data_IF_798431894934
#
_entry.id   IF_798431894934
#
_cell.length_a   1.000
_cell.length_b   1.000
_cell.length_c   1.000
_cell.angle_alpha   90.00
_cell.angle_beta   90.00
_cell.angle_gamma   90.00
#
_symmetry.space_group_name_H-M   'P 1'
#
loop_
_entity.id
_entity.type
_entity.pdbx_description
1 polymer ?
#
# COMPACT_ATOMS: atom_id res chain seq x y z
N UNK A 1 -4.19 -29.23 -110.78
CA UNK A 1 -3.64 -29.88 -109.49
C UNK A 1 -4.01 -28.88 -108.27
N UNK A 2 -4.70 -29.56 -107.30
CA UNK A 2 -5.33 -29.32 -105.97
C UNK A 2 -3.93 -29.26 -105.23
N UNK A 3 -3.87 -27.78 -104.57
CA UNK A 3 -2.59 -27.67 -103.23
C UNK A 3 -3.80 -27.35 -102.34
N UNK A 4 -3.66 -28.68 -101.06
CA UNK A 4 -4.21 -28.34 -99.79
C UNK A 4 -3.08 -27.90 -99.09
N UNK A 5 -4.11 -26.72 -98.12
CA UNK A 5 -3.15 -25.53 -97.10
C UNK A 5 -3.65 -26.76 -96.44
N UNK A 6 -2.64 -26.81 -95.33
CA UNK A 6 -2.77 -27.46 -94.02
C UNK A 6 -2.85 -26.59 -93.35
N UNK A 7 -3.96 -26.56 -92.35
CA UNK A 7 -3.87 -25.50 -91.28
C UNK A 7 -3.40 -26.11 -90.53
N UNK A 8 -2.29 -25.26 -89.77
CA UNK A 8 -2.04 -25.41 -88.24
C UNK A 8 -2.67 -24.80 -87.22
N UNK A 9 -3.72 -26.21 -86.68
CA UNK A 9 -3.82 -25.73 -85.15
C UNK A 9 -2.66 -25.42 -84.52
N UNK A 10 -2.72 -24.58 -83.02
CA UNK A 10 -1.78 -24.21 -82.48
C UNK A 10 -2.59 -24.51 -81.06
N UNK A 11 -2.57 -25.38 -80.66
CA UNK A 11 -3.19 -25.90 -78.80
C UNK A 11 -2.74 -25.81 -78.22
N UNK A 12 -1.87 -24.71 -77.36
CA UNK A 12 -1.56 -24.65 -76.03
C UNK A 12 -1.22 -23.33 -75.35
N UNK A 13 -1.32 -22.18 -75.84
CA UNK A 13 -0.69 -21.02 -75.47
C UNK A 13 -2.15 -20.41 -74.17
N UNK A 14 -3.41 -20.72 -74.56
CA UNK A 14 -4.38 -20.49 -73.69
C UNK A 14 -3.97 -21.26 -71.92
N UNK A 15 -3.76 -22.93 -72.10
CA UNK A 15 -3.64 -23.04 -70.80
C UNK A 15 -2.22 -23.40 -69.99
N UNK A 16 -1.10 -22.68 -70.46
CA UNK A 16 0.15 -22.57 -69.85
C UNK A 16 0.23 -21.23 -68.86
N UNK A 17 -0.82 -20.06 -69.63
CA UNK A 17 -0.82 -18.76 -68.54
C UNK A 17 -1.68 -19.00 -67.22
N UNK A 18 -2.98 -20.10 -67.39
CA UNK A 18 -4.34 -20.16 -66.90
C UNK A 18 -3.61 -21.37 -65.34
N UNK A 19 -2.86 -21.64 -65.69
CA UNK A 19 -1.70 -22.74 -64.61
C UNK A 19 -0.67 -22.21 -63.91
N UNK A 20 -0.02 -21.14 -64.54
CA UNK A 20 1.14 -20.15 -64.26
C UNK A 20 0.44 -18.76 -63.41
N UNK A 21 -0.92 -18.69 -63.43
CA UNK A 21 -1.76 -17.31 -62.82
C UNK A 21 -2.48 -18.19 -61.88
N UNK A 22 -3.07 -19.40 -61.79
CA UNK A 22 -3.53 -20.13 -60.94
C UNK A 22 -2.47 -20.29 -59.24
N UNK A 23 -1.30 -20.90 -60.12
CA UNK A 23 -0.24 -21.19 -58.93
C UNK A 23 0.53 -19.55 -58.77
N UNK A 24 0.24 -18.54 -59.15
CA UNK A 24 0.50 -17.19 -58.25
C UNK A 24 -0.61 -16.88 -57.60
N UNK A 25 -1.52 -17.35 -57.93
CA UNK A 25 -2.90 -16.76 -57.10
C UNK A 25 -2.79 -17.18 -55.87
N UNK A 26 -2.67 -18.54 -55.80
CA UNK A 26 -2.95 -19.92 -54.75
C UNK A 26 -1.27 -19.05 -53.88
N UNK A 27 -0.57 -18.92 -54.48
CA UNK A 27 0.86 -18.93 -53.50
C UNK A 27 0.71 -17.25 -52.60
N UNK A 28 -0.04 -16.51 -53.51
CA UNK A 28 -0.16 -15.27 -53.18
C UNK A 28 -1.35 -15.04 -51.96
N UNK A 29 -2.61 -15.76 -52.26
CA UNK A 29 -3.24 -16.16 -51.01
C UNK A 29 -2.66 -16.78 -49.88
N UNK A 30 -2.22 -18.04 -49.88
CA UNK A 30 -1.54 -18.61 -48.92
C UNK A 30 -0.55 -17.86 -48.01
N UNK A 31 0.24 -17.33 -48.88
CA UNK A 31 0.83 -15.93 -47.79
C UNK A 31 -0.31 -14.93 -47.09
N UNK A 32 -0.70 -14.21 -47.50
CA UNK A 32 -1.81 -13.43 -47.05
C UNK A 32 -2.42 -14.13 -45.75
N UNK A 33 -2.91 -15.58 -46.45
CA UNK A 33 -3.96 -16.42 -45.01
C UNK A 33 -2.75 -16.81 -44.31
N UNK A 34 -2.07 -16.92 -44.37
CA UNK A 34 -0.88 -17.38 -42.72
C UNK A 34 -0.51 -16.11 -42.11
N UNK A 35 -0.28 -14.82 -42.79
CA UNK A 35 0.07 -13.81 -42.39
C UNK A 35 -1.31 -13.35 -41.19
N UNK A 36 -2.56 -13.45 -42.17
CA UNK A 36 -3.58 -12.94 -41.46
C UNK A 36 -3.81 -13.73 -40.00
N UNK A 37 -3.66 -15.07 -40.68
CA UNK A 37 -4.05 -16.21 -39.27
C UNK A 37 -2.97 -15.96 -38.06
N UNK A 38 -1.94 -15.16 -38.20
CA UNK A 38 -1.03 -15.28 -37.40
C UNK A 38 -1.20 -13.99 -36.56
N UNK A 39 -1.34 -12.67 -37.70
CA UNK A 39 -2.17 -11.54 -36.26
C UNK A 39 -3.12 -11.55 -35.67
N UNK A 40 -3.89 -12.26 -36.54
CA UNK A 40 -5.71 -12.71 -35.29
C UNK A 40 -5.31 -12.80 -34.66
N UNK A 41 -4.29 -13.95 -34.18
CA UNK A 41 -3.82 -15.08 -32.67
C UNK A 41 -3.28 -13.95 -32.29
N UNK A 42 -2.73 -13.33 -32.57
CA UNK A 42 -1.56 -12.04 -31.90
C UNK A 42 -2.37 -10.84 -30.97
N UNK A 43 -3.58 -10.43 -32.07
CA UNK A 43 -4.50 -9.49 -31.18
C UNK A 43 -5.53 -10.01 -30.54
N UNK A 44 -5.97 -11.39 -31.20
CA UNK A 44 -6.78 -12.07 -30.12
C UNK A 44 -6.13 -11.86 -28.95
N UNK A 45 -4.84 -13.20 -28.78
CA UNK A 45 -3.92 -12.72 -27.15
C UNK A 45 -4.12 -11.47 -26.62
N UNK A 46 -3.65 -9.89 -27.54
CA UNK A 46 -3.66 -8.99 -26.66
C UNK A 46 -5.30 -8.53 -26.29
N UNK A 47 -6.17 -9.01 -26.95
CA UNK A 47 -7.55 -8.48 -26.33
C UNK A 47 -7.72 -9.49 -25.37
N UNK A 48 -7.26 -10.51 -25.35
CA UNK A 48 -7.75 -11.74 -23.41
C UNK A 48 -6.79 -10.52 -22.48
N UNK A 49 -5.39 -10.62 -22.71
CA UNK A 49 -4.68 -10.31 -21.66
C UNK A 49 -4.27 -8.79 -21.14
N UNK A 50 -4.54 -7.18 -22.27
CA UNK A 50 -4.62 -6.36 -21.89
C UNK A 50 -5.58 -5.67 -23.03
N UNK A 51 -6.88 -5.90 -22.38
CA UNK A 51 -8.10 -5.17 -23.40
C UNK A 51 -8.47 -3.78 -23.55
N UNK A 52 -7.54 -2.78 -22.62
CA UNK A 52 -7.33 -1.85 -22.45
C UNK A 52 -6.81 -1.12 -23.82
N UNK A 53 -5.59 -2.02 -24.39
CA UNK A 53 -4.89 -1.65 -25.55
C UNK A 53 -5.62 -1.30 -27.32
N UNK A 54 -6.83 -1.58 -27.02
CA UNK A 54 -7.77 -2.12 -27.99
C UNK A 54 -7.44 -2.13 -29.50
N UNK A 55 -6.30 -3.10 -29.64
CA UNK A 55 -5.35 -3.40 -30.79
C UNK A 55 -6.61 -4.42 -32.16
N UNK A 56 -7.64 -4.58 -31.59
CA UNK A 56 -8.91 -5.22 -32.52
C UNK A 56 -8.84 -3.92 -32.92
N UNK A 57 -9.12 -2.76 -32.55
CA UNK A 57 -10.19 -1.34 -33.27
C UNK A 57 -8.68 -1.10 -34.33
N UNK A 58 -7.67 -1.14 -34.27
CA UNK A 58 -6.81 -1.04 -35.64
C UNK A 58 -6.78 -2.61 -36.54
N UNK A 59 -6.64 -3.32 -35.63
CA UNK A 59 -6.90 -5.14 -36.71
C UNK A 59 -7.79 -4.71 -37.90
N UNK A 60 -9.38 -4.09 -37.18
CA UNK A 60 -10.34 -4.37 -37.98
C UNK A 60 -10.49 -3.78 -39.56
N UNK A 61 -10.32 -2.58 -40.31
CA UNK A 61 -9.13 -2.30 -41.10
C UNK A 61 -8.68 -2.89 -42.25
N UNK A 62 -7.66 -3.69 -40.99
CA UNK A 62 -6.65 -4.39 -42.12
C UNK A 62 -7.05 -5.66 -42.62
N UNK A 63 -8.02 -6.49 -41.46
CA UNK A 63 -8.84 -7.88 -41.53
C UNK A 63 -9.68 -7.73 -42.80
N UNK A 64 -10.38 -6.48 -42.47
CA UNK A 64 -11.53 -5.98 -44.08
C UNK A 64 -10.97 -6.39 -45.41
N UNK A 65 -9.60 -5.29 -45.58
CA UNK A 65 -8.86 -5.62 -46.59
C UNK A 65 -8.71 -6.93 -47.24
N UNK A 66 -8.35 -7.92 -46.25
CA UNK A 66 -7.74 -9.58 -46.28
C UNK A 66 -9.27 -10.12 -46.65
N UNK A 67 -9.77 -10.10 -46.11
CA UNK A 67 -11.44 -10.76 -46.59
C UNK A 67 -11.82 -10.34 -48.08
N UNK A 68 -11.89 -9.10 -48.51
CA UNK A 68 -12.27 -8.42 -49.71
C UNK A 68 -10.99 -8.77 -50.59
N UNK A 69 -9.60 -9.17 -50.63
CA UNK A 69 -8.62 -9.82 -51.88
C UNK A 69 -9.01 -10.62 -51.37
N UNK A 70 -9.18 -11.99 -50.82
CA UNK A 70 -9.93 -13.44 -50.49
C UNK A 70 -11.03 -13.78 -51.20
N UNK A 71 -11.74 -12.95 -51.22
CA UNK A 71 -13.04 -13.00 -51.97
C UNK A 71 -13.04 -12.53 -53.08
N UNK A 72 -12.00 -11.75 -53.94
CA UNK A 72 -11.71 -11.71 -55.28
C UNK A 72 -11.04 -12.81 -55.27
N UNK A 73 -10.17 -13.14 -54.80
CA UNK A 73 -9.83 -14.68 -55.44
C UNK A 73 -10.71 -15.93 -55.42
N UNK A 74 -11.09 -16.19 -54.38
CA UNK A 74 -12.55 -16.78 -54.75
C UNK A 74 -13.61 -16.57 -55.69
N UNK A 75 -13.89 -15.82 -55.99
CA UNK A 75 -14.59 -15.52 -57.02
C UNK A 75 -13.54 -15.89 -58.57
N UNK A 76 -12.54 -15.26 -58.86
CA UNK A 76 -12.05 -15.05 -59.67
C UNK A 76 -11.63 -16.55 -60.14
N UNK A 77 -10.91 -17.41 -59.25
CA UNK A 77 -10.90 -18.75 -59.31
C UNK A 77 -12.01 -20.06 -60.14
N UNK A 78 -13.11 -19.33 -58.96
CA UNK A 78 -14.32 -19.92 -59.85
C UNK A 78 -15.01 -19.73 -60.96
N UNK A 79 -15.02 -18.54 -61.47
CA UNK A 79 -14.86 -18.11 -63.11
C UNK A 79 -13.57 -18.77 -63.52
N UNK A 80 -12.92 -19.02 -63.41
CA UNK A 80 -11.76 -19.77 -64.05
C UNK A 80 -11.86 -21.18 -64.26
N UNK A 81 -12.29 -21.74 -63.07
CA UNK A 81 -13.06 -23.09 -63.16
C UNK A 81 -14.19 -23.41 -63.99
N UNK A 82 -15.19 -22.75 -64.02
CA UNK A 82 -16.13 -22.59 -65.21
C UNK A 82 -15.79 -22.53 -66.59
N UNK A 83 -15.07 -21.22 -66.86
CA UNK A 83 -14.14 -21.08 -68.37
C UNK A 83 -13.66 -22.41 -68.69
N UNK A 84 -13.07 -22.83 -67.86
CA UNK A 84 -12.04 -24.09 -68.25
C UNK A 84 -13.06 -25.19 -68.72
N UNK A 85 -14.04 -25.83 -67.86
CA UNK A 85 -14.71 -26.53 -67.68
C UNK A 85 -15.89 -26.15 -69.28
N UNK A 86 -16.07 -24.92 -69.43
CA UNK A 86 -16.86 -24.76 -70.78
C UNK A 86 -16.06 -24.69 -71.93
N UNK A 87 -14.78 -24.37 -71.54
CA UNK A 87 -13.81 -24.34 -72.59
C UNK A 87 -14.48 -23.35 -73.59
N UNK A 88 -14.65 -22.01 -72.72
CA UNK A 88 -15.26 -20.24 -73.00
C UNK A 88 -13.87 -20.02 -72.83
N UNK A 89 -13.75 -18.82 -73.83
CA UNK A 89 -12.53 -18.00 -73.91
C UNK A 89 -12.68 -17.29 -73.19
N UNK A 90 -11.85 -16.45 -72.14
CA UNK A 90 -11.74 -15.87 -70.69
C UNK A 90 -10.91 -14.18 -71.11
N UNK A 91 -12.07 -13.70 -71.28
CA UNK A 91 -11.36 -12.04 -72.21
C UNK A 91 -10.50 -11.31 -70.70
N UNK A 92 -9.36 -10.69 -70.56
CA UNK A 92 -8.90 -10.14 -69.72
C UNK A 92 -8.08 -10.71 -68.68
N UNK A 93 -8.51 -12.13 -68.84
CA UNK A 93 -8.22 -12.74 -67.48
C UNK A 93 -6.57 -12.94 -67.25
N UNK A 94 -5.87 -12.80 -67.71
CA UNK A 94 -4.33 -12.64 -67.39
C UNK A 94 -4.74 -11.15 -66.74
N UNK A 95 -5.11 -10.30 -66.85
CA UNK A 95 -5.00 -8.70 -66.23
C UNK A 95 -5.50 -8.89 -64.72
N UNK A 96 -6.81 -9.78 -64.88
CA UNK A 96 -7.56 -9.75 -63.84
C UNK A 96 -6.73 -10.49 -62.57
N UNK A 97 -6.38 -11.80 -63.09
CA UNK A 97 -5.37 -12.54 -62.63
C UNK A 97 -4.29 -11.69 -61.71
N UNK A 98 -3.67 -10.73 -62.62
CA UNK A 98 -2.42 -10.32 -61.89
C UNK A 98 -2.76 -9.17 -60.99
N UNK A 99 -4.29 -8.35 -61.23
CA UNK A 99 -5.00 -7.73 -60.18
C UNK A 99 -5.46 -7.93 -58.87
N UNK A 100 -5.94 -8.91 -58.68
CA UNK A 100 -6.00 -9.70 -57.78
C UNK A 100 -5.03 -10.52 -56.71
N UNK A 101 -3.84 -10.85 -57.97
CA UNK A 101 -2.61 -11.14 -57.39
C UNK A 101 -1.89 -10.01 -56.35
N UNK A 102 -1.79 -8.78 -57.44
CA UNK A 102 -1.83 -7.25 -56.31
C UNK A 102 -2.55 -7.24 -55.05
N UNK A 103 -3.99 -7.05 -55.36
CA UNK A 103 -4.54 -7.06 -53.89
C UNK A 103 -4.54 -8.35 -52.74
N UNK A 104 -4.14 -9.59 -52.99
CA UNK A 104 -3.45 -10.29 -52.05
C UNK A 104 -1.95 -9.94 -51.38
N UNK A 105 -1.26 -9.27 -52.52
CA UNK A 105 0.68 -8.88 -51.49
C UNK A 105 -0.31 -8.14 -51.09
N UNK A 106 -0.91 -6.62 -51.36
CA UNK A 106 -0.55 -5.30 -51.00
C UNK A 106 -1.43 -5.60 -49.79
N UNK A 107 -2.61 -6.67 -49.10
CA UNK A 107 -3.49 -6.85 -48.21
C UNK A 107 -2.30 -7.95 -47.00
N UNK A 108 -1.18 -8.46 -47.35
CA UNK A 108 -0.10 -9.13 -47.00
C UNK A 108 0.62 -8.19 -46.24
N UNK A 109 0.87 -7.10 -47.15
CA UNK A 109 1.82 -5.98 -46.79
C UNK A 109 1.14 -4.98 -45.87
N UNK A 110 -0.35 -4.94 -45.70
CA UNK A 110 -1.01 -4.40 -44.84
C UNK A 110 -1.07 -4.94 -43.59
N UNK A 111 -0.90 -6.23 -43.52
CA UNK A 111 -0.83 -7.09 -41.97
C UNK A 111 0.63 -6.87 -41.51
N UNK A 112 1.64 -7.19 -42.48
CA UNK A 112 2.91 -6.78 -41.46
C UNK A 112 3.13 -5.71 -41.10
N UNK A 113 2.88 -4.47 -42.16
CA UNK A 113 2.75 -3.42 -41.33
C UNK A 113 2.32 -2.88 -39.91
N UNK A 114 1.08 -3.62 -39.91
CA UNK A 114 -0.03 -3.26 -38.59
C UNK A 114 1.17 -4.10 -37.64
N UNK A 115 1.86 -5.49 -37.76
CA UNK A 115 2.11 -6.25 -37.02
C UNK A 115 3.81 -5.90 -36.62
N UNK A 116 4.30 -5.13 -37.60
CA UNK A 116 5.40 -4.62 -37.01
C UNK A 116 5.35 -3.06 -36.38
N UNK A 117 4.08 -2.59 -36.50
CA UNK A 117 3.89 -1.37 -35.68
C UNK A 117 3.68 -1.54 -34.31
N UNK A 118 2.87 -2.98 -33.93
CA UNK A 118 3.10 -3.42 -32.69
C UNK A 118 3.29 -4.35 -32.23
N UNK A 119 4.39 -4.91 -32.47
CA UNK A 119 5.02 -6.30 -32.65
C UNK A 119 5.39 -6.61 -31.01
N UNK A 120 6.21 -5.70 -30.32
CA UNK A 120 6.54 -5.93 -29.23
C UNK A 120 5.50 -6.28 -28.00
N UNK A 121 4.50 -5.44 -28.54
CA UNK A 121 3.14 -5.76 -27.73
C UNK A 121 2.22 -6.92 -27.56
N UNK A 122 2.32 -7.38 -29.28
CA UNK A 122 1.51 -8.77 -29.59
C UNK A 122 2.45 -9.91 -29.16
N UNK A 123 3.50 -10.15 -29.15
CA UNK A 123 4.13 -10.93 -28.88
C UNK A 123 4.23 -10.85 -27.42
N UNK A 124 4.70 -9.81 -26.84
CA UNK A 124 4.45 -9.84 -25.45
C UNK A 124 2.99 -10.44 -24.88
N UNK A 125 2.16 -10.44 -25.60
CA UNK A 125 0.46 -11.06 -25.03
C UNK A 125 0.70 -12.05 -25.23
N UNK A 126 0.91 -13.00 -26.40
CA UNK A 126 1.26 -14.77 -26.78
C UNK A 126 1.65 -15.12 -25.64
N UNK A 127 3.31 -14.34 -25.69
CA UNK A 127 3.71 -14.75 -23.78
C UNK A 127 3.07 -14.89 -22.91
N UNK A 128 2.24 -13.90 -22.80
CA UNK A 128 1.72 -13.48 -21.23
C UNK A 128 0.39 -14.69 -21.33
N UNK A 129 -0.27 -14.76 -22.04
CA UNK A 129 -1.21 -15.24 -22.18
C UNK A 129 -1.15 -17.19 -22.32
N UNK A 130 -0.12 -17.55 -23.26
CA UNK A 130 0.57 -19.09 -22.94
C UNK A 130 0.76 -19.44 -21.86
N UNK A 131 1.44 -18.13 -20.36
CA UNK A 131 1.83 -18.57 -19.09
C UNK A 131 0.76 -18.28 -18.12
N UNK A 132 -0.54 -17.96 -18.70
CA UNK A 132 -1.65 -17.49 -17.45
C UNK A 132 -2.33 -19.19 -17.12
N UNK A 133 -2.51 -20.26 -17.24
CA UNK A 133 -2.36 -21.98 -17.17
C UNK A 133 -1.88 -21.92 -16.16
N UNK A 134 -0.33 -22.23 -16.47
CA UNK A 134 0.55 -22.57 -15.76
C UNK A 134 0.52 -21.73 -14.71
N UNK A 135 0.70 -19.98 -14.46
CA UNK A 135 0.47 -19.38 -13.20
C UNK A 135 0.06 -20.30 -11.87
N UNK A 136 -2.12 -19.78 -13.07
CA UNK A 136 -2.77 -20.05 -11.80
C UNK A 136 -2.70 -21.74 -11.16
N UNK A 137 -2.32 -22.40 -12.03
CA UNK A 137 -1.98 -24.28 -11.39
C UNK A 137 -0.98 -24.26 -10.26
N UNK A 138 0.00 -22.88 -10.65
CA UNK A 138 1.06 -23.30 -9.97
C UNK A 138 1.14 -22.20 -8.81
N UNK A 139 -0.24 -21.33 -8.20
CA UNK A 139 -0.32 -20.09 -7.18
C UNK A 139 -1.27 -21.45 -7.05
N UNK A 140 -2.55 -22.12 -7.29
CA UNK A 140 -3.42 -23.20 -6.58
C UNK A 140 -2.92 -24.05 -6.06
N UNK A 141 -1.63 -25.00 -6.10
CA UNK A 141 -0.71 -25.64 -5.71
C UNK A 141 -0.27 -25.39 -4.10
N UNK A 142 0.24 -24.15 -4.62
CA UNK A 142 1.06 -23.62 -3.11
C UNK A 142 0.12 -23.09 -2.19
N UNK A 143 -1.24 -22.65 -2.86
CA UNK A 143 -2.35 -22.10 -1.79
C UNK A 143 -2.82 -23.47 -0.70
N UNK A 144 -3.02 -24.68 -1.37
CA UNK A 144 -3.73 -25.85 -1.21
C UNK A 144 -2.18 -26.13 -0.25
N UNK A 145 -0.90 -26.13 -0.59
CA UNK A 145 0.13 -26.46 0.62
C UNK A 145 0.19 -25.56 2.00
N UNK A 146 0.31 -24.51 1.90
CA UNK A 146 0.17 -23.35 3.12
C UNK A 146 -1.13 -23.49 3.28
N UNK A 147 -2.09 -24.09 3.00
CA UNK A 147 -3.32 -23.77 3.88
C UNK A 147 -3.26 -24.93 4.35
N UNK A 148 -2.97 -26.42 3.86
CA UNK A 148 -2.62 -27.62 4.63
C UNK A 148 -1.93 -27.40 6.18
N UNK A 149 -0.39 -26.54 5.87
CA UNK A 149 0.19 -26.29 7.35
C UNK A 149 -0.07 -25.42 7.90
N UNK A 150 -1.21 -24.60 7.57
CA UNK A 150 -2.27 -23.53 8.47
C UNK A 150 -3.26 -24.80 9.32
N UNK A 151 -3.88 -25.57 8.60
CA UNK A 151 -4.77 -26.26 9.41
C UNK A 151 -3.98 -27.37 10.08
N UNK A 152 -2.64 -27.87 10.23
CA UNK A 152 -2.10 -28.56 10.97
C UNK A 152 -1.31 -27.95 11.97
N UNK A 153 -1.12 -26.90 11.94
CA UNK A 153 -0.19 -26.03 12.64
C UNK A 153 -0.91 -26.17 14.04
N UNK A 154 -0.62 -25.77 15.02
CA UNK A 154 -1.18 -25.48 16.75
C UNK A 154 -1.47 -23.95 16.66
N UNK A 155 -0.88 -23.27 15.17
CA UNK A 155 -1.60 -21.68 15.97
C UNK A 155 -2.79 -22.08 14.82
N UNK A 156 -3.10 -22.79 14.07
CA UNK A 156 -4.46 -22.69 13.22
C UNK A 156 -5.98 -22.11 13.79
N UNK A 157 -6.26 -22.11 14.98
CA UNK A 157 -7.60 -21.02 15.80
C UNK A 157 -6.81 -20.20 16.00
N UNK A 158 -5.05 -19.33 15.96
CA UNK A 158 -5.46 -17.90 15.91
C UNK A 158 -5.90 -17.00 15.45
N UNK A 159 -6.77 -15.91 15.67
CA UNK A 159 -7.33 -15.12 14.99
C UNK A 159 -6.93 -14.30 13.21
N UNK A 160 -5.39 -13.96 13.43
CA UNK A 160 -5.31 -13.64 11.89
C UNK A 160 -4.73 -15.00 11.40
N UNK A 161 -4.56 -15.88 11.80
CA UNK A 161 -3.94 -17.52 11.14
C UNK A 161 -5.91 -17.69 10.56
N UNK A 162 -6.74 -17.65 10.92
CA UNK A 162 -7.91 -18.03 10.54
C UNK A 162 -8.95 -17.24 9.20
N UNK A 163 -7.97 -15.81 10.02
CA UNK A 163 -8.64 -14.99 9.27
C UNK A 163 -7.73 -14.75 7.39
N UNK A 164 -6.61 -14.88 7.48
CA UNK A 164 -5.99 -15.23 6.38
C UNK A 164 -6.07 -16.50 5.46
N UNK A 165 -6.32 -17.84 6.67
CA UNK A 165 -7.00 -19.29 5.77
C UNK A 165 -8.06 -18.61 4.75
N UNK A 166 -8.86 -18.18 5.62
CA UNK A 166 -10.52 -17.69 4.85
C UNK A 166 -10.07 -17.03 3.78
N UNK A 167 -9.25 -15.77 3.75
CA UNK A 167 -9.23 -15.06 2.63
C UNK A 167 -8.23 -15.77 1.53
N UNK A 168 -7.79 -16.39 1.78
CA UNK A 168 -7.22 -17.48 0.76
C UNK A 168 -7.74 -18.38 -0.11
N UNK A 169 -8.72 -19.38 0.95
CA UNK A 169 -10.21 -19.56 0.47
C UNK A 169 -10.93 -18.87 -0.18
N UNK A 170 -11.06 -17.64 -0.39
CA UNK A 170 -12.13 -16.79 -1.07
C UNK A 170 -11.23 -16.78 -2.55
N UNK A 171 -10.20 -16.20 -2.20
CA UNK A 171 -9.41 -15.57 -3.60
C UNK A 171 -9.28 -17.30 -4.32
N UNK A 172 -9.29 -18.92 -3.40
CA UNK A 172 -8.98 -19.75 -4.52
C UNK A 172 -10.40 -19.91 -5.22
N UNK A 173 -11.54 -19.46 -4.84
CA UNK A 173 -13.43 -19.61 -5.29
C UNK A 173 -13.12 -18.57 -6.40
N UNK A 174 -12.50 -17.57 -6.15
CA UNK A 174 -12.84 -16.12 -7.01
C UNK A 174 -11.85 -16.51 -8.23
N UNK A 175 -10.54 -17.72 -8.27
CA UNK A 175 -9.80 -18.12 -9.67
C UNK A 175 -10.38 -19.07 -10.03
N UNK A 176 -11.22 -19.53 -9.18
CA UNK A 176 -11.97 -20.79 -9.98
C UNK A 176 -13.00 -20.00 -10.70
N UNK A 177 -13.75 -19.28 -10.40
CA UNK A 177 -15.16 -18.56 -11.14
C UNK A 177 -14.28 -17.98 -12.14
N UNK A 178 -13.32 -17.50 -12.41
CA UNK A 178 -12.55 -16.36 -13.56
C UNK A 178 -12.11 -17.72 -14.27
N UNK A 179 -11.88 -18.87 -14.14
CA UNK A 179 -11.14 -20.16 -14.78
C UNK A 179 -12.37 -20.24 -15.74
N UNK A 180 -13.48 -20.61 -14.76
CA UNK A 180 -14.85 -21.09 -15.78
C UNK A 180 -15.38 -20.13 -16.70
N UNK A 181 -15.27 -18.98 -16.59
CA UNK A 181 -15.67 -18.06 -17.17
C UNK A 181 -14.86 -17.59 -17.88
N UNK A 182 -13.70 -18.08 -18.20
CA UNK A 182 -12.41 -17.81 -19.45
C UNK A 182 -12.74 -18.62 -21.00
N UNK A 183 -13.66 -20.00 -20.17
CA UNK A 183 -13.90 -20.79 -21.55
C UNK A 183 -14.67 -20.32 -22.12
N UNK A 184 -15.66 -19.35 -22.23
CA UNK A 184 -16.14 -18.53 -23.50
C UNK A 184 -15.55 -17.50 -23.93
N UNK A 185 -14.62 -17.44 -24.29
CA UNK A 185 -13.74 -16.42 -25.18
C UNK A 185 -14.05 -15.11 -25.38
N UNK A 186 -14.44 -14.67 -24.17
CA UNK A 186 -15.17 -13.25 -23.54
C UNK A 186 -13.56 -12.59 -23.41
N UNK A 187 -13.94 -10.86 -23.72
CA UNK A 187 -12.74 -9.65 -24.25
C UNK A 187 -12.39 -10.14 -22.48
N UNK A 188 -11.02 -9.90 -22.39
CA UNK A 188 -9.67 -10.12 -20.88
C UNK A 188 -10.56 -10.91 -20.07
N UNK A 189 -10.80 -12.25 -20.59
CA UNK A 189 -10.72 -12.89 -19.89
C UNK A 189 -9.73 -13.79 -18.93
N UNK A 190 -8.08 -14.03 -19.65
CA UNK A 190 -6.78 -14.15 -19.17
C UNK A 190 -6.87 -12.81 -18.30
N UNK A 191 -6.67 -11.54 -18.55
CA UNK A 191 -6.56 -10.65 -17.83
C UNK A 191 -7.23 -11.06 -16.18
N UNK A 192 -8.20 -11.65 -16.10
CA UNK A 192 -9.21 -11.59 -15.24
C UNK A 192 -8.59 -12.69 -14.08
N UNK A 193 -8.37 -13.85 -14.99
CA UNK A 193 -7.22 -15.04 -14.43
C UNK A 193 -5.92 -14.94 -13.60
N UNK A 194 -5.34 -13.93 -14.56
CA UNK A 194 -3.95 -13.69 -13.76
C UNK A 194 -4.54 -12.50 -12.63
N UNK A 195 -5.52 -11.67 -12.53
CA UNK A 195 -5.49 -10.65 -11.51
C UNK A 195 -5.88 -11.51 -10.59
N UNK A 196 -6.51 -12.59 -10.65
CA UNK A 196 -7.49 -13.47 -9.55
C UNK A 196 -5.95 -14.46 -8.71
N UNK A 197 -5.01 -15.10 -10.05
CA UNK A 197 -4.21 -15.75 -9.56
C UNK A 197 -2.96 -15.04 -8.36
N UNK A 198 -2.60 -13.45 -9.16
CA UNK A 198 -1.87 -12.91 -8.68
C UNK A 198 -2.54 -12.60 -6.85
N UNK A 199 -3.89 -12.32 -6.80
CA UNK A 199 -4.28 -12.52 -5.86
C UNK A 199 -4.35 -13.12 -5.03
N UNK A 200 -4.27 -14.61 -4.99
CA UNK A 200 -4.00 -15.48 -4.41
C UNK A 200 -2.99 -15.94 -3.98
N UNK A 201 -1.79 -15.84 -4.61
CA UNK A 201 -0.47 -15.61 -4.47
C UNK A 201 -0.35 -14.82 -3.04
N UNK A 202 -0.81 -13.40 -3.04
CA UNK A 202 -0.61 -12.22 -2.26
C UNK A 202 -1.26 -12.91 -0.63
N UNK A 203 -2.29 -13.42 -0.80
CA UNK A 203 -3.02 -13.53 0.40
C UNK A 203 -2.66 -15.10 0.74
N UNK A 204 -1.95 -15.97 -0.18
CA UNK A 204 -1.45 -16.97 0.65
C UNK A 204 -0.12 -16.81 1.02
N UNK A 205 0.97 -15.80 0.44
CA UNK A 205 1.89 -15.39 1.26
C UNK A 205 1.50 -14.98 2.63
N UNK A 206 0.78 -13.65 2.66
CA UNK A 206 -0.02 -13.55 4.25
C UNK A 206 -0.44 -14.25 5.00
N UNK A 207 -0.75 -15.38 4.70
CA UNK A 207 -1.41 -16.34 5.22
C UNK A 207 0.38 -17.69 6.43
N UNK A 208 0.87 -17.65 5.05
CA UNK A 208 3.04 -18.11 5.14
C UNK A 208 3.52 -17.09 6.65
N UNK A 209 3.35 -16.06 6.23
CA UNK A 209 3.47 -14.94 7.07
C UNK A 209 2.57 -14.86 8.52
N UNK A 210 1.80 -14.80 8.71
CA UNK A 210 1.01 -15.15 9.43
C UNK A 210 1.34 -16.56 10.57
N UNK A 211 1.50 -17.46 10.42
CA UNK A 211 2.08 -18.47 10.95
C UNK A 211 3.77 -18.80 11.12
N UNK A 212 4.43 -17.52 10.53
CA UNK A 212 5.92 -18.10 10.84
C UNK A 212 5.99 -17.13 11.94
N UNK A 213 5.36 -15.86 12.29
CA UNK A 213 4.73 -15.04 13.11
C UNK A 213 4.15 -15.28 14.48
N UNK A 214 3.56 -16.30 14.23
CA UNK A 214 2.38 -17.16 15.97
C UNK A 214 3.43 -17.30 16.90
N UNK A 215 4.59 -17.97 16.63
CA UNK A 215 5.59 -18.24 17.78
C UNK A 215 6.06 -17.49 18.63
N UNK A 216 6.42 -16.38 17.66
CA UNK A 216 7.16 -15.39 18.52
C UNK A 216 5.68 -14.15 19.20
N UNK A 217 4.76 -14.31 18.26
CA UNK A 217 3.67 -13.74 19.07
C UNK A 217 3.03 -14.16 20.38
N UNK A 218 3.17 -15.09 20.62
CA UNK A 218 2.71 -16.13 21.72
C UNK A 218 3.85 -15.62 23.00
N UNK A 219 5.05 -15.86 22.43
CA UNK A 219 6.72 -15.77 23.16
C UNK A 219 6.15 -14.34 23.87
N UNK A 220 5.76 -13.47 23.07
CA UNK A 220 5.73 -11.75 23.30
C UNK A 220 4.30 -11.57 24.57
N UNK A 221 3.08 -12.12 23.75
CA UNK A 221 2.08 -12.20 24.77
C UNK A 221 2.04 -12.69 26.20
N UNK A 222 3.36 -13.90 26.07
CA UNK A 222 3.35 -14.40 27.43
C UNK A 222 4.56 -13.26 28.73
N UNK A 223 4.99 -12.70 27.73
CA UNK A 223 6.07 -11.65 28.18
C UNK A 223 5.33 -10.29 28.45
N UNK A 224 4.29 -10.06 27.81
CA UNK A 224 3.97 -8.46 28.16
C UNK A 224 2.86 -9.08 29.03
N UNK A 225 2.35 -10.30 29.63
CA UNK A 225 1.62 -10.47 30.75
C UNK A 225 2.23 -10.10 32.06
N UNK A 226 3.59 -11.09 32.24
CA UNK A 226 4.78 -11.26 33.23
C UNK A 226 5.52 -9.45 33.38
N UNK A 227 5.67 -8.46 32.23
CA UNK A 227 5.89 -7.28 32.65
C UNK A 227 4.85 -6.18 33.01
N UNK A 228 3.69 -6.35 32.74
CA UNK A 228 2.40 -6.06 32.95
C UNK A 228 1.97 -5.82 34.69
N UNK A 229 1.36 -7.34 35.04
CA UNK A 229 1.57 -7.87 36.30
C UNK A 229 2.69 -7.24 36.95
N UNK A 230 3.99 -6.74 36.73
CA UNK A 230 5.04 -6.66 37.59
C UNK A 230 5.16 -4.96 37.94
N UNK A 231 4.55 -4.54 37.05
CA UNK A 231 4.43 -3.12 36.66
C UNK A 231 3.25 -2.58 37.91
N UNK A 232 2.03 -3.24 37.49
CA UNK A 232 1.19 -3.49 38.31
C UNK A 232 1.01 -3.88 40.04
N UNK A 233 1.87 -4.34 40.20
CA UNK A 233 2.73 -4.50 41.65
C UNK A 233 3.13 -3.31 42.13
N UNK A 234 4.19 -2.85 41.07
CA UNK A 234 5.27 -1.98 41.62
C UNK A 234 4.43 -0.30 41.40
N UNK A 235 3.72 -0.09 40.63
CA UNK A 235 2.52 0.75 40.79
C UNK A 235 1.47 0.98 42.55
N UNK A 236 1.12 -0.10 43.14
CA UNK A 236 -0.10 -0.41 43.82
C UNK A 236 1.15 0.14 45.37
N UNK A 237 2.33 -0.99 44.95
CA UNK A 237 3.90 -0.22 45.98
C UNK A 237 3.94 1.17 46.19
N UNK A 238 3.74 2.10 45.42
CA UNK A 238 4.22 3.69 44.92
C UNK A 238 2.65 4.09 45.77
N UNK A 239 1.44 3.97 45.18
CA UNK A 239 0.07 3.82 46.01
C UNK A 239 0.23 4.33 47.15
N UNK A 240 0.57 3.22 47.93
CA UNK A 240 0.24 3.40 49.43
C UNK A 240 1.22 4.71 50.11
N UNK A 241 2.07 5.00 49.22
CA UNK A 241 2.79 6.46 49.93
C UNK A 241 1.81 7.49 49.40
N UNK A 242 0.67 7.17 49.08
CA UNK A 242 0.09 8.57 48.16
C UNK A 242 -0.54 9.20 49.53
N UNK A 243 -1.52 8.69 50.03
CA UNK A 243 -2.49 9.33 51.12
C UNK A 243 -1.67 9.75 52.65
N UNK A 244 -0.03 9.21 52.62
CA UNK A 244 0.78 9.66 53.61
C UNK A 244 1.30 11.03 52.77
N UNK A 245 1.33 11.24 52.10
CA UNK A 245 1.83 12.58 50.98
C UNK A 245 1.09 13.83 50.85
N UNK A 246 -0.15 13.26 50.86
CA UNK A 246 -1.34 14.38 50.48
C UNK A 246 -1.36 14.45 51.48
N UNK A 247 -1.71 14.14 52.98
CA UNK A 247 -1.85 14.37 53.73
C UNK A 247 -0.76 15.03 54.20
N UNK A 248 0.36 15.25 53.95
CA UNK A 248 1.53 15.79 54.73
C UNK A 248 0.97 17.30 53.83
N UNK A 249 0.71 17.35 52.73
CA UNK A 249 0.70 18.30 51.89
C UNK A 249 0.09 19.62 52.29
N UNK A 250 -1.82 18.93 52.92
CA UNK A 250 -2.49 19.75 53.39
C UNK A 250 -1.59 20.27 54.75
N UNK A 251 -1.27 19.41 55.59
CA UNK A 251 -0.15 19.93 56.91
C UNK A 251 0.61 20.76 56.49
N UNK A 252 1.51 20.80 55.74
CA UNK A 252 2.68 21.41 55.67
C UNK A 252 2.69 22.83 54.79
N UNK A 253 1.13 22.67 53.97
CA UNK A 253 1.47 23.70 52.96
C UNK A 253 -0.29 24.26 52.87
N UNK A 254 -0.13 25.36 52.32
CA UNK A 254 -1.44 26.17 52.00
C UNK A 254 -2.48 25.30 51.44
N UNK A 255 -3.54 25.35 51.25
CA UNK A 255 -4.64 24.61 50.35
C UNK A 255 -4.51 24.65 49.15
N UNK A 256 -4.07 25.44 48.47
CA UNK A 256 -4.15 25.87 47.25
C UNK A 256 -3.07 24.71 46.48
N UNK A 257 -1.78 24.54 46.94
CA UNK A 257 -0.95 23.55 46.47
C UNK A 257 -1.14 22.02 46.85
N UNK A 258 -2.15 21.87 47.38
CA UNK A 258 -3.10 20.78 46.93
C UNK A 258 -4.39 20.14 46.20
N UNK A 259 -5.19 21.45 45.99
CA UNK A 259 -6.67 21.67 45.77
C UNK A 259 -6.34 20.69 44.06
N UNK A 260 -5.90 20.53 43.16
CA UNK A 260 -5.69 19.91 42.23
C UNK A 260 -5.60 18.30 42.03
N UNK A 261 -4.55 17.95 43.19
CA UNK A 261 -4.57 16.67 43.44
C UNK A 261 -5.42 15.95 44.60
N UNK A 262 -6.72 16.71 44.82
CA UNK A 262 -7.43 16.04 45.78
C UNK A 262 -7.97 14.40 45.41
N UNK A 263 -8.26 14.48 44.00
CA UNK A 263 -9.08 12.88 43.09
C UNK A 263 -8.06 12.22 42.92
N UNK A 264 -6.47 12.56 42.83
CA UNK A 264 -5.55 11.92 42.95
C UNK A 264 -5.44 9.93 43.03
N UNK A 265 -5.99 10.15 44.32
CA UNK A 265 -5.99 8.62 45.01
C UNK A 265 -7.26 8.16 44.28
N UNK A 266 -7.99 8.37 44.54
CA UNK A 266 -9.67 7.57 43.97
C UNK A 266 -8.83 7.36 42.41
N UNK A 267 -9.00 8.16 41.53
CA UNK A 267 -8.14 7.80 40.28
C UNK A 267 -7.47 6.85 39.68
N UNK A 268 -6.31 7.43 40.68
CA UNK A 268 -5.13 6.05 40.53
C UNK A 268 -5.56 4.80 41.14
N UNK A 269 -6.64 4.51 41.84
CA UNK A 269 -6.97 3.15 42.07
C UNK A 269 -8.20 2.85 41.11
N UNK A 270 -8.82 3.93 40.64
CA UNK A 270 -9.82 3.37 39.40
C UNK A 270 -8.80 3.05 38.79
N UNK A 271 -7.84 3.26 38.16
CA UNK A 271 -7.06 3.26 36.68
C UNK A 271 -6.57 2.12 37.08
N UNK A 272 -5.74 1.28 38.29
CA UNK A 272 -4.79 0.27 38.89
C UNK A 272 -6.22 -1.08 39.13
N UNK A 273 -7.11 -0.66 39.40
CA UNK A 273 -8.21 -1.82 38.73
C UNK A 273 -8.51 -1.81 37.43
N UNK A 274 -8.84 -0.98 37.09
CA UNK A 274 -9.18 -1.19 35.09
C UNK A 274 -8.19 -1.53 34.46
N UNK A 275 -6.83 -1.81 35.12
CA UNK A 275 -5.77 -2.36 34.56
C UNK A 275 -5.37 -3.78 35.11
N UNK A 276 -6.02 -4.33 36.04
CA UNK A 276 -6.22 -5.67 36.90
C UNK A 276 -7.56 -6.33 35.74
N UNK A 277 -8.39 -5.61 35.73
CA UNK A 277 -9.39 -6.31 35.10
C UNK A 277 -8.66 -6.38 33.35
N UNK A 278 -7.95 -5.66 32.67
CA UNK A 278 -7.52 -6.05 31.50
C UNK A 278 -6.46 -6.71 31.40
N UNK A 279 -5.66 -6.66 32.52
CA UNK A 279 -4.57 -8.43 32.62
C UNK A 279 -5.74 -9.30 32.97
N UNK A 280 -6.41 -9.71 33.73
CA UNK A 280 -6.90 -10.87 33.61
C UNK A 280 -7.98 -11.47 32.64
N UNK A 281 -8.29 -10.48 32.14
CA UNK A 281 -8.72 -10.71 30.25
C UNK A 281 -7.73 -10.92 29.41
N UNK A 282 -6.27 -10.51 29.86
CA UNK A 282 -5.82 -10.80 28.57
C UNK A 282 -5.17 -12.78 29.35
N UNK A 283 -4.88 -12.90 30.53
CA UNK A 283 -4.62 -13.98 31.38
C UNK A 283 -5.66 -15.00 30.26
N UNK A 284 -6.73 -14.98 30.22
CA UNK A 284 -7.59 -15.64 29.94
C UNK A 284 -8.30 -16.17 27.99
N UNK A 285 -7.53 -14.53 27.45
CA UNK A 285 -7.81 -14.80 25.96
C UNK A 285 -6.40 -15.25 26.06
N UNK A 286 -4.77 -15.76 26.55
CA UNK A 286 -3.81 -16.47 26.39
C UNK A 286 -4.35 -17.99 26.55
N UNK A 287 -5.21 -18.24 27.66
CA UNK A 287 -5.59 -19.68 27.47
C UNK A 287 -6.22 -20.15 26.60
N UNK A 288 -6.97 -18.94 25.95
CA UNK A 288 -7.77 -19.44 24.32
C UNK A 288 -7.26 -19.19 23.36
N UNK A 289 -6.06 -19.52 23.68
CA UNK A 289 -4.54 -19.63 22.33
C UNK A 289 -5.04 -18.22 21.03
N UNK A 290 -5.47 -17.27 21.89
CA UNK A 290 -5.22 -15.66 21.28
C UNK A 290 -4.31 -14.44 22.19
N UNK A 291 -3.13 -15.02 21.03
CA UNK A 291 -1.82 -14.19 21.66
C UNK A 291 -2.29 -12.31 21.53
N UNK A 292 -2.84 -12.58 20.01
CA UNK A 292 -2.90 -10.95 19.54
C UNK A 292 -4.31 -10.28 20.35
N UNK A 293 -5.41 -10.65 20.73
CA UNK A 293 -6.04 -10.08 21.74
C UNK A 293 -5.26 -10.00 23.25
N UNK A 294 -4.17 -11.20 23.99
CA UNK A 294 -3.62 -10.70 24.69
C UNK A 294 -2.94 -9.84 25.05
N UNK A 295 -2.27 -9.31 23.66
CA UNK A 295 -1.41 -8.35 23.39
C UNK A 295 -2.03 -7.09 23.42
N UNK A 296 -3.50 -7.16 22.84
CA UNK A 296 -4.29 -5.69 22.70
C UNK A 296 -4.55 -5.12 24.46
N UNK A 297 -4.89 -6.03 25.08
CA UNK A 297 -5.51 -6.34 26.26
C UNK A 297 -4.30 -5.55 27.22
N UNK A 298 -3.09 -6.31 27.36
CA UNK A 298 -1.58 -5.64 27.93
C UNK A 298 -1.40 -4.40 27.75
N UNK A 299 -1.65 -3.99 26.54
CA UNK A 299 -1.35 -2.65 25.66
C UNK A 299 -2.22 -1.62 26.75
N UNK A 300 -3.86 -2.47 26.61
CA UNK A 300 -4.94 -1.30 27.14
C UNK A 300 -4.08 -1.29 28.81
N UNK A 301 -3.87 -2.40 29.16
CA UNK A 301 -3.72 -2.27 31.14
C UNK A 301 -2.46 -1.41 31.15
N UNK A 302 -1.40 -1.57 29.90
CA UNK A 302 -0.23 -0.72 30.12
C UNK A 302 -0.78 1.31 30.14
N UNK A 303 -1.87 1.66 29.05
CA UNK A 303 -2.27 2.77 29.56
C UNK A 303 -3.00 3.11 30.85
N UNK A 304 -3.68 2.30 31.28
CA UNK A 304 -4.16 2.05 32.93
C UNK A 304 -2.84 3.06 34.01
N UNK A 305 -1.87 1.80 33.55
CA UNK A 305 -0.87 1.97 34.89
C UNK A 305 -0.43 3.09 35.07
N UNK A 306 -0.04 4.05 32.96
CA UNK A 306 0.93 5.18 33.03
C UNK A 306 0.04 6.39 33.44
N UNK A 307 -1.38 6.10 33.18
CA UNK A 307 -2.11 7.31 33.98
C UNK A 307 -2.10 7.02 35.48
N UNK A 308 -2.29 6.25 36.30
CA UNK A 308 -2.26 5.94 37.57
C UNK A 308 -0.74 6.21 38.20
N UNK A 309 0.37 5.94 37.53
CA UNK A 309 1.57 6.41 37.74
C UNK A 309 1.82 7.91 37.80
N UNK A 310 1.12 8.74 36.86
CA UNK A 310 0.88 9.81 36.67
C UNK A 310 0.75 10.62 37.82
N UNK A 311 -0.70 10.32 38.00
CA UNK A 311 -1.97 10.65 39.48
C UNK A 311 -0.62 10.49 40.68
N UNK A 312 -0.05 9.29 40.95
CA UNK A 312 0.37 8.71 42.04
C UNK A 312 2.17 9.54 42.26
N UNK A 313 2.46 9.41 41.32
CA UNK A 313 3.66 10.82 41.22
C UNK A 313 3.55 11.78 41.43
N UNK A 314 2.61 12.69 40.48
CA UNK A 314 2.02 14.21 40.80
C UNK A 314 1.48 14.48 42.46
N UNK A 315 1.46 13.78 43.17
CA UNK A 315 1.48 13.97 44.58
C UNK A 315 2.91 13.62 45.11
N UNK A 316 3.51 12.51 44.88
CA UNK A 316 4.51 12.80 45.86
C UNK A 316 5.94 13.43 45.66
N UNK A 317 5.57 13.99 44.38
CA UNK A 317 6.66 15.17 43.62
C UNK A 317 6.27 16.05 44.14
N UNK A 318 4.83 16.78 44.00
CA UNK A 318 4.58 18.37 44.50
C UNK A 318 5.42 18.08 45.93
N UNK A 319 4.86 17.19 47.05
CA UNK A 319 5.39 17.27 47.82
C UNK A 319 7.05 17.58 47.68
N UNK A 320 7.61 16.91 47.67
CA UNK A 320 9.23 17.18 47.67
C UNK A 320 9.81 18.43 47.16
N UNK A 321 9.38 18.52 46.03
CA UNK A 321 9.59 19.68 45.35
C UNK A 321 8.89 21.27 45.91
N UNK A 322 8.11 21.13 47.25
CA UNK A 322 7.41 22.42 47.84
C UNK A 322 8.30 22.08 49.22
N UNK A 323 8.77 21.49 49.72
CA UNK A 323 9.88 21.06 50.81
C UNK A 323 11.31 21.61 50.33
N UNK A 324 11.53 21.02 49.15
CA UNK A 324 12.75 21.71 48.67
C UNK A 324 12.87 23.15 48.54
N UNK A 325 11.47 23.80 47.87
CA UNK A 325 11.28 25.03 47.57
C UNK A 325 11.67 25.87 48.83
N UNK A 326 10.70 25.04 50.25
CA UNK A 326 10.52 26.11 51.68
C UNK A 326 12.22 26.34 52.08
N UNK A 327 12.67 24.77 52.09
CA UNK A 327 13.84 25.12 52.55
C UNK A 327 15.27 25.81 51.65
N UNK A 328 14.93 26.37 50.37
CA UNK A 328 15.92 27.23 49.51
C UNK A 328 15.03 27.62 48.43
N UNK A 329 14.07 28.87 48.96
CA UNK A 329 13.04 29.76 48.49
C UNK A 329 14.12 30.56 47.50
N UNK A 330 14.88 31.19 47.40
CA UNK A 330 16.07 32.05 46.65
C UNK A 330 16.91 30.67 45.52
N UNK A 331 16.49 29.66 45.66
CA UNK A 331 17.71 29.00 44.25
C UNK A 331 16.48 28.76 43.20
N UNK A 332 15.47 29.02 43.16
CA UNK A 332 14.84 28.76 42.14
C UNK A 332 14.65 30.18 41.65
N UNK A 333 14.25 31.24 42.18
CA UNK A 333 14.69 33.01 41.46
C UNK A 333 16.07 32.81 40.93
N UNK A 334 16.96 32.37 41.61
CA UNK A 334 18.31 32.49 41.23
C UNK A 334 18.31 32.18 39.91
N UNK A 335 17.66 30.47 39.95
CA UNK A 335 18.04 30.12 38.33
C UNK A 335 17.63 30.37 37.63
N UNK A 336 16.54 31.27 37.68
CA UNK A 336 15.65 31.72 36.62
C UNK A 336 16.17 33.16 36.15
N UNK A 337 16.52 34.06 37.01
CA UNK A 337 17.19 35.17 36.84
C UNK A 337 18.77 35.10 36.23
N UNK A 338 19.06 33.61 35.92
CA UNK A 338 20.62 33.53 35.17
C UNK A 338 20.46 33.13 34.17
N UNK A 339 18.64 32.48 33.94
CA UNK A 339 18.30 31.81 32.37
C UNK A 339 18.05 33.53 31.89
N UNK A 340 17.98 34.28 32.75
CA UNK A 340 16.98 35.76 32.07
C UNK A 340 18.32 36.67 31.39
N UNK A 341 19.62 36.63 32.23
CA UNK A 341 20.65 37.11 32.06
C UNK A 341 21.27 36.79 30.85
N UNK A 342 21.20 35.53 30.58
CA UNK A 342 21.81 34.98 29.76
C UNK A 342 20.92 35.42 28.32
N UNK A 343 19.61 35.38 28.22
CA UNK A 343 18.71 36.05 27.58
C UNK A 343 18.82 37.50 27.03
N UNK A 344 19.07 38.19 28.31
CA UNK A 344 19.81 39.32 27.79
C UNK A 344 20.80 39.75 27.17
N UNK A 345 21.91 38.60 27.97
CA UNK A 345 23.35 39.05 26.64
C UNK A 345 22.93 38.58 25.39
N UNK A 346 22.05 37.33 24.79
CA UNK A 346 22.12 36.83 23.77
C UNK A 346 21.37 37.92 23.15
N UNK A 347 20.51 38.85 23.77
CA UNK A 347 19.89 39.99 22.45
C UNK A 347 21.28 41.14 22.42
N UNK A 348 21.89 41.42 23.60
CA UNK A 348 23.31 42.34 22.98
C UNK A 348 24.04 41.54 22.56
N UNK A 349 24.16 40.76 21.98
CA UNK A 349 25.60 40.29 21.09
C UNK A 349 25.39 39.68 19.98
N UNK A 350 23.31 39.99 19.46
CA UNK A 350 22.89 40.09 18.60
C UNK A 350 22.36 41.21 17.86
N UNK A 351 22.50 42.48 18.95
CA UNK A 351 21.98 44.03 18.75
C UNK A 351 20.27 43.73 18.27
N UNK A 352 20.15 42.88 19.30
CA UNK A 352 18.37 42.77 19.04
C UNK A 352 17.30 43.14 20.50
N UNK A 353 18.49 44.13 20.83
CA UNK A 353 17.96 45.03 22.86
C UNK A 353 16.81 45.92 21.99
N UNK A 354 16.86 46.41 21.02
CA UNK A 354 15.76 47.69 20.64
C UNK A 354 14.15 46.95 20.54
N UNK A 355 14.89 45.81 20.07
CA UNK A 355 13.25 44.85 20.16
C UNK A 355 12.60 44.48 21.40
N UNK A 356 13.90 43.25 22.28
CA UNK A 356 13.67 42.30 22.89
C UNK A 356 13.95 42.90 24.38
N UNK A 357 14.78 44.11 24.77
CA UNK A 357 15.15 44.80 25.85
C UNK A 357 14.54 44.88 27.22
N UNK A 358 13.28 45.76 26.60
CA UNK A 358 12.28 46.25 27.64
C UNK A 358 11.04 45.37 27.70
N UNK A 359 11.03 43.65 26.84
CA UNK A 359 10.48 43.08 26.76
C UNK A 359 11.20 41.80 28.31
N UNK A 360 12.10 41.55 28.36
CA UNK A 360 13.46 41.03 28.74
C UNK A 360 13.52 41.63 30.52
N UNK A 361 13.61 43.12 30.27
CA UNK A 361 13.29 43.67 31.71
C UNK A 361 12.50 43.75 32.36
N UNK A 362 11.20 43.76 31.73
CA UNK A 362 10.01 43.60 32.66
C UNK A 362 9.25 42.11 33.10
N UNK A 363 10.67 40.74 32.82
CA UNK A 363 10.92 39.76 33.65
C UNK A 363 11.61 40.18 35.29
N UNK A 364 12.58 40.98 34.79
CA UNK A 364 12.84 41.14 36.12
C UNK A 364 11.94 41.57 37.37
N UNK A 365 11.12 42.50 36.93
CA UNK A 365 10.12 43.35 37.77
C UNK A 365 8.98 42.05 38.36
N UNK A 366 8.80 41.29 37.26
CA UNK A 366 7.73 39.96 37.45
C UNK A 366 8.69 39.10 38.35
N UNK A 367 9.92 38.39 38.45
CA UNK A 367 10.25 37.51 39.29
C UNK A 367 10.70 38.18 40.81
N UNK A 368 10.76 39.54 40.86
CA UNK A 368 11.01 40.57 42.36
C UNK A 368 9.69 40.31 42.49
N UNK A 369 8.21 40.24 42.13
CA UNK A 369 7.04 40.19 42.70
C UNK A 369 6.66 39.05 42.77
N UNK A 370 7.23 38.27 42.31
CA UNK A 370 7.13 36.85 42.55
C UNK A 370 7.68 36.43 43.70
N UNK A 371 8.63 36.84 43.96
CA UNK A 371 9.88 36.89 45.04
C UNK A 371 9.10 37.24 46.59
N UNK A 372 8.92 38.47 46.43
CA UNK A 372 8.00 39.11 47.74
C UNK A 372 6.63 38.85 47.74
N UNK A 373 5.89 38.13 47.01
CA UNK A 373 4.98 37.32 47.36
C UNK A 373 4.57 36.17 48.46
N UNK A 374 6.14 36.06 48.85
CA UNK A 374 6.05 34.85 49.76
C UNK A 374 6.47 35.22 50.94
N UNK A 375 5.04 35.66 51.64
CA UNK A 375 5.41 36.07 52.81
C UNK A 375 3.99 35.34 53.52
N UNK A 376 3.81 35.97 55.40
CA UNK A 376 3.06 35.25 55.64
C UNK A 376 3.45 34.09 56.43
N UNK A 377 2.24 33.52 57.20
CA UNK A 377 2.77 32.15 57.93
C UNK A 377 3.19 31.14 57.20
N UNK A 378 1.64 30.99 55.78
CA UNK A 378 1.77 29.40 55.03
C UNK A 378 1.92 30.48 53.83
N UNK A 379 3.18 30.34 53.23
CA UNK A 379 3.26 31.62 51.61
C UNK A 379 2.83 30.13 50.81
N UNK A 380 2.47 30.54 50.00
CA UNK A 380 2.03 29.51 48.32
C UNK A 380 3.25 29.66 47.26
N UNK A 381 3.78 28.49 47.93
CA UNK A 381 5.05 28.05 47.44
C UNK A 381 4.65 27.29 45.87
N UNK A 382 3.38 26.94 45.86
CA UNK A 382 3.52 26.27 44.71
C UNK A 382 2.64 27.42 43.87
N UNK A 383 2.18 28.41 44.02
CA UNK A 383 1.72 29.58 43.07
C UNK A 383 3.16 30.51 42.56
N UNK A 384 4.33 30.54 43.67
CA UNK A 384 5.63 30.92 43.39
C UNK A 384 6.62 29.94 41.93
N UNK A 385 6.48 28.48 42.47
CA UNK A 385 7.29 27.64 41.60
C UNK A 385 6.68 27.85 40.05
N UNK A 386 5.02 27.75 40.11
CA UNK A 386 4.37 27.74 38.82
C UNK A 386 4.41 29.22 38.00
N UNK A 387 4.48 30.55 38.82
CA UNK A 387 4.86 31.64 37.94
C UNK A 387 6.02 31.66 37.07
N UNK A 388 7.01 31.39 38.16
CA UNK A 388 8.61 30.98 37.66
C UNK A 388 8.91 30.46 36.68
N UNK A 389 8.26 29.16 37.38
CA UNK A 389 8.29 28.33 35.74
C UNK A 389 7.96 28.93 34.45
N UNK A 390 6.64 29.53 34.39
CA UNK A 390 6.06 30.39 33.49
C UNK A 390 6.77 31.47 32.92
N UNK A 391 7.52 32.46 33.90
CA UNK A 391 8.91 33.21 33.11
C UNK A 391 9.76 32.23 32.65
N UNK A 392 10.26 31.24 33.52
CA UNK A 392 11.48 30.40 32.32
C UNK A 392 10.79 29.90 30.79
N UNK A 393 9.13 29.12 30.72
CA UNK A 393 9.21 29.26 29.55
C UNK A 393 8.95 30.36 28.65
N UNK A 394 8.22 31.49 29.15
CA UNK A 394 8.65 32.82 28.39
C UNK A 394 9.96 33.11 28.35
N UNK A 395 10.69 33.31 28.86
CA UNK A 395 11.98 33.43 28.36
C UNK A 395 12.74 32.58 27.43
N UNK A 396 12.20 31.10 27.48
CA UNK A 396 12.37 30.25 26.71
C UNK A 396 11.79 30.55 25.28
N UNK A 397 10.92 30.96 25.10
CA UNK A 397 10.47 31.49 23.57
C UNK A 397 10.50 31.99 23.12
N UNK A 398 11.09 33.50 24.15
CA UNK A 398 12.01 34.86 23.74
C UNK A 398 13.32 34.36 23.10
N UNK A 399 13.74 33.52 23.50
CA UNK A 399 15.54 33.37 23.12
C UNK A 399 15.21 32.26 21.78
N UNK A 400 14.22 31.47 21.86
CA UNK A 400 13.66 30.75 20.26
C UNK A 400 13.64 31.56 18.76
N UNK A 401 12.71 32.54 19.80
CA UNK A 401 12.07 33.89 18.50
C UNK A 401 13.97 34.83 18.28
N UNK A 402 14.18 34.76 18.93
CA UNK A 402 15.88 35.97 18.77
C UNK A 402 16.59 35.10 17.94
N UNK A 403 16.45 33.92 18.10
CA UNK A 403 18.06 32.64 17.50
C UNK A 403 16.89 32.61 15.77
N UNK A 404 15.94 32.50 15.59
CA UNK A 404 15.14 32.43 14.34
C UNK A 404 15.36 34.05 13.69
N UNK A 405 15.41 34.71 14.09
CA UNK A 405 15.59 36.54 13.47
C UNK A 405 17.10 36.79 12.57
N UNK A 406 17.94 36.25 14.19
CA UNK A 406 19.80 36.05 13.98
C UNK A 406 19.98 35.46 12.65
N UNK A 407 19.05 34.04 12.53
CA UNK A 407 19.39 33.35 11.58
C UNK A 407 19.00 33.97 9.99
N UNK A 408 17.69 34.80 10.01
CA UNK A 408 17.21 35.46 8.82
C UNK A 408 17.90 36.38 8.56
N UNK A 409 18.46 37.13 9.13
CA UNK A 409 19.54 38.35 8.94
C UNK A 409 20.62 37.88 7.89
N UNK A 410 21.04 36.24 8.36
CA UNK A 410 22.70 35.91 7.93
C UNK A 410 22.73 35.45 6.15
N UNK A 411 21.35 35.33 6.08
CA UNK A 411 21.02 35.20 4.24
C UNK A 411 20.52 36.37 3.67
#
# INVERSE_FOLDING_TARGET
MAGRRRGWFRPSESNEWIEAARARLTEAFLDMDRRQSAAEAAVHASEQVYPERRHAAGWEPVRARCYEAAGAYLSLTEELETAERAKAPFPQGQQRADTVTRQLIDAARGVDEFYRGHQSQLEHAITVLGSVPQLARQVKLTAAKTRGEAAASEFAEYPSVRARAAAVDEALITLEAAELGSDGAGRGAASKVRAAATRLETVTAELADALAQAPSRLGAARTAITSVNTRLSAVRTRAERLDPAFSSLLREFNAASSADLANNGRESQRDMDAAAVALERARAALAENNPELTLELTSTARGHLAEAERLVDAVTKRLALLREVRAQPNDKSKAVRFRLRDAQMLAVNRGLVAEWGSVLDAQVDRIDRITESLTGRHPDYWAYVTELDAVTEFIAGVVDRMRKQAGQQRE
#
